data_IF_562085252654
#
_entry.id   IF_562085252654
#
_cell.length_a   1.000
_cell.length_b   1.000
_cell.length_c   1.000
_cell.angle_alpha   90.00
_cell.angle_beta   90.00
_cell.angle_gamma   90.00
#
_symmetry.space_group_name_H-M   'P 1'
#
loop_
_entity.id
_entity.type
_entity.pdbx_description
1 polymer ?
#
# COMPACT_ATOMS: atom_id res chain seq x y z
N UNK A 1 20.54 3.82 -1.37
CA UNK A 1 19.15 4.10 -1.62
C UNK A 1 18.91 3.95 -3.07
N UNK A 2 17.87 3.07 -3.95
CA UNK A 2 17.79 2.73 -4.77
C UNK A 2 17.57 4.29 -6.25
N UNK A 3 18.11 3.96 -7.26
CA UNK A 3 18.25 5.39 -7.59
C UNK A 3 17.39 5.30 -9.16
N UNK A 4 17.13 6.20 -9.60
CA UNK A 4 15.93 6.20 -10.49
C UNK A 4 15.67 4.88 -11.37
N UNK A 5 16.64 4.10 -12.06
CA UNK A 5 16.27 3.07 -13.01
C UNK A 5 15.97 1.81 -11.73
N UNK A 6 16.79 2.01 -10.75
CA UNK A 6 15.91 1.02 -9.98
C UNK A 6 14.85 0.77 -9.61
N UNK A 7 14.14 1.77 -9.06
CA UNK A 7 12.76 2.16 -9.11
C UNK A 7 12.29 1.53 -10.33
N UNK A 8 12.07 2.20 -11.55
CA UNK A 8 11.83 1.83 -12.77
C UNK A 8 12.17 0.19 -12.99
N UNK A 9 12.85 -0.41 -12.95
CA UNK A 9 13.28 -1.80 -13.17
C UNK A 9 12.49 -2.64 -12.29
N UNK A 10 11.93 -2.48 -10.69
CA UNK A 10 11.43 -3.08 -9.90
C UNK A 10 10.08 -2.49 -10.15
N UNK A 11 9.88 -1.47 -10.67
CA UNK A 11 8.01 -1.39 -11.32
C UNK A 11 7.89 -2.43 -12.60
N UNK A 12 8.84 -2.72 -13.64
CA UNK A 12 8.57 -3.58 -14.66
C UNK A 12 8.43 -4.80 -14.07
N UNK A 13 9.47 -5.53 -13.19
CA UNK A 13 9.41 -6.78 -12.98
C UNK A 13 7.73 -7.09 -12.12
N UNK A 14 7.41 -5.95 -10.95
CA UNK A 14 6.29 -5.96 -10.25
C UNK A 14 5.04 -5.82 -11.32
N UNK A 15 5.00 -5.40 -12.96
CA UNK A 15 3.96 -5.20 -13.76
C UNK A 15 4.10 -6.30 -14.80
N UNK A 16 5.30 -7.32 -14.82
CA UNK A 16 5.87 -8.33 -15.09
C UNK A 16 4.75 -9.78 -14.52
N UNK A 17 4.96 -9.33 -13.19
CA UNK A 17 4.38 -10.16 -12.59
C UNK A 17 2.66 -10.26 -11.90
N UNK A 18 2.49 -8.86 -11.70
CA UNK A 18 0.62 -8.28 -12.15
C UNK A 18 0.46 -9.31 -13.41
N UNK A 19 0.72 -9.36 -14.29
CA UNK A 19 0.35 -9.76 -15.97
C UNK A 19 0.54 -10.97 -15.41
N UNK A 20 1.37 -11.53 -15.06
CA UNK A 20 1.38 -13.30 -14.69
C UNK A 20 -0.16 -13.55 -14.19
N UNK A 21 -0.25 -12.41 -12.96
CA UNK A 21 -1.06 -12.59 -12.23
C UNK A 21 -2.65 -12.53 -13.10
N UNK A 22 -3.27 -11.65 -13.40
CA UNK A 22 -4.38 -11.37 -14.56
C UNK A 22 -4.72 -12.57 -15.92
N UNK A 23 -3.80 -13.52 -15.89
CA UNK A 23 -4.07 -14.97 -16.91
C UNK A 23 -4.57 -16.08 -15.62
N UNK A 24 -4.49 -15.46 -14.32
CA UNK A 24 -5.18 -16.56 -13.89
C UNK A 24 -6.87 -16.17 -13.67
N UNK A 25 -7.86 -16.93 -13.37
CA UNK A 25 -9.08 -16.70 -12.73
C UNK A 25 -9.60 -16.56 -11.64
N UNK A 26 -8.73 -16.38 -10.68
CA UNK A 26 -9.14 -15.68 -9.95
C UNK A 26 -7.31 -15.21 -8.82
N UNK A 27 -7.42 -13.62 -8.94
CA UNK A 27 -6.21 -13.68 -7.90
C UNK A 27 -6.85 -13.72 -6.71
N UNK A 28 -4.90 -14.09 -6.19
CA UNK A 28 -5.48 -14.36 -4.40
C UNK A 28 -5.69 -13.31 -3.50
N UNK A 29 -6.85 -13.41 -2.90
CA UNK A 29 -6.75 -12.27 -1.67
C UNK A 29 -6.18 -11.83 -1.02
N UNK A 30 -4.85 -12.62 -0.83
CA UNK A 30 -3.92 -11.85 -0.10
C UNK A 30 -2.80 -11.11 -0.60
N UNK A 31 -3.01 -11.29 -1.57
CA UNK A 31 -2.15 -10.52 -3.03
C UNK A 31 -2.87 -9.68 -3.44
N UNK A 32 -4.04 -9.41 -3.89
CA UNK A 32 -4.96 -8.30 -3.75
C UNK A 32 -4.53 -7.38 -2.78
N UNK A 33 -5.02 -7.66 -1.21
CA UNK A 33 -4.51 -6.65 0.06
C UNK A 33 -3.38 -6.42 0.13
N UNK A 34 -2.08 -6.77 -0.51
CA UNK A 34 -0.51 -6.68 0.25
C UNK A 34 -0.73 -5.18 -1.42
N UNK A 35 -1.45 -5.68 -2.87
CA UNK A 35 -1.40 -4.70 -3.56
C UNK A 35 -2.10 -3.61 -3.25
N UNK A 36 -2.94 -3.40 -2.36
CA UNK A 36 -3.63 -1.92 -2.07
C UNK A 36 -2.86 -1.30 -0.79
N UNK A 37 -2.33 -2.50 0.44
CA UNK A 37 -1.11 -1.63 0.58
C UNK A 37 -0.22 -1.16 -0.01
N UNK A 38 0.37 -1.63 -0.98
CA UNK A 38 1.42 -0.84 -1.75
C UNK A 38 1.10 0.54 -2.13
N UNK A 39 -0.37 0.26 -3.13
CA UNK A 39 -0.50 1.45 -3.58
C UNK A 39 -0.81 2.59 -2.75
N UNK A 40 -1.75 2.24 -0.90
CA UNK A 40 -1.85 3.34 -0.50
C UNK A 40 -0.34 3.73 0.46
N UNK A 41 1.01 3.15 0.32
CA UNK A 41 2.10 3.94 0.45
C UNK A 41 2.86 4.22 -0.32
N UNK A 42 2.70 3.93 -1.87
CA UNK A 42 3.64 5.18 -2.62
C UNK A 42 2.08 6.41 -2.72
N UNK A 43 1.19 6.50 -2.51
CA UNK A 43 0.71 7.81 -2.28
C UNK A 43 0.88 8.68 -1.08
N UNK A 44 1.08 7.92 -0.21
CA UNK A 44 1.53 8.96 0.98
C UNK A 44 2.96 9.10 1.44
N UNK A 45 3.77 8.22 0.30
CA UNK A 45 5.06 9.17 0.46
C UNK A 45 5.17 10.15 -0.98
N UNK A 46 4.37 9.87 -2.09
CA UNK A 46 4.65 11.18 -2.91
C UNK A 46 3.20 12.60 -2.16
N UNK A 47 2.83 12.16 -1.15
CA UNK A 47 2.44 13.46 -0.48
C UNK A 47 3.16 13.72 0.77
N UNK A 48 4.09 13.09 1.32
CA UNK A 48 4.92 13.71 2.17
C UNK A 48 6.25 14.11 1.25
N UNK A 49 6.31 14.06 -0.18
CA UNK A 49 7.68 14.06 -0.98
C UNK A 49 7.04 16.20 -1.32
N UNK A 50 5.94 16.18 -1.55
CA UNK A 50 5.28 17.29 -2.26
C UNK A 50 5.38 18.11 -0.71
N UNK A 51 6.13 18.09 0.94
CA UNK A 51 6.89 18.53 1.82
C UNK A 51 8.03 18.66 1.75
N UNK A 52 8.78 17.81 1.17
CA UNK A 52 10.32 17.68 1.42
C UNK A 52 10.54 16.17 2.52
N UNK A 53 9.22 15.45 2.51
CA UNK A 53 9.60 14.64 3.82
C UNK A 53 9.59 13.01 3.42
N UNK A 54 10.60 12.19 3.66
CA UNK A 54 10.70 10.92 3.00
C UNK A 54 10.88 9.83 4.61
N UNK A 55 10.32 8.96 3.99
CA UNK A 55 10.36 8.08 4.89
C UNK A 55 10.84 6.33 4.55
N UNK A 56 12.33 6.58 5.15
CA UNK A 56 12.82 5.04 4.57
C UNK A 56 12.48 3.76 5.58
N UNK A 57 11.06 3.92 6.87
CA UNK A 57 10.86 2.46 7.46
C UNK A 57 9.56 3.36 7.67
N UNK A 58 8.64 1.75 8.22
CA UNK A 58 7.20 1.96 7.69
C UNK A 58 6.97 2.76 9.82
N UNK A 59 7.95 2.63 10.30
CA UNK A 59 8.07 3.42 11.33
C UNK A 59 8.31 4.79 11.88
N UNK A 60 8.83 5.48 10.71
CA UNK A 60 9.36 6.96 10.37
C UNK A 60 7.88 7.11 9.64
N UNK A 61 7.06 5.98 8.76
CA UNK A 61 6.17 6.50 8.00
C UNK A 61 4.72 7.01 8.72
N UNK A 62 4.95 6.13 9.20
CA UNK A 62 3.47 6.19 10.88
C UNK A 62 3.63 8.00 11.25
N UNK A 63 4.72 7.76 11.92
CA UNK A 63 5.39 9.32 12.11
C UNK A 63 4.99 10.14 11.60
N UNK A 64 5.61 10.01 10.36
CA UNK A 64 5.32 11.34 9.33
C UNK A 64 3.49 11.61 9.09
N UNK A 65 3.10 10.44 9.05
CA UNK A 65 1.43 10.51 8.59
C UNK A 65 0.86 11.02 9.81
N UNK A 66 1.00 10.87 11.03
CA UNK A 66 0.76 11.53 11.96
C UNK A 66 0.71 12.55 12.14
N UNK A 67 2.14 13.06 11.84
CA UNK A 67 2.23 14.63 12.01
C UNK A 67 1.52 15.54 11.11
N UNK A 68 1.58 15.03 9.79
CA UNK A 68 1.31 15.71 8.58
C UNK A 68 0.48 15.57 7.66
N UNK A 69 -0.66 13.97 7.80
CA UNK A 69 -1.60 13.40 7.48
C UNK A 69 -2.66 12.75 7.99
N UNK A 70 -2.47 13.24 8.90
CA UNK A 70 -3.65 12.83 10.64
C UNK A 70 -4.60 12.03 10.07
N UNK A 71 -5.27 13.24 9.11
CA UNK A 71 -6.67 12.61 8.47
C UNK A 71 -7.11 11.38 7.93
N UNK A 72 -5.70 10.56 7.48
CA UNK A 72 -5.90 9.37 6.74
C UNK A 72 -5.13 8.35 7.84
N UNK A 73 -4.80 8.31 8.95
CA UNK A 73 -3.91 7.52 9.48
C UNK A 73 -4.76 6.06 10.43
N UNK A 74 -6.03 6.58 10.06
CA UNK A 74 -6.66 5.28 10.80
C UNK A 74 -6.59 4.01 9.53
N UNK A 75 -7.25 4.31 8.84
CA UNK A 75 -6.99 3.94 6.95
C UNK A 75 -6.13 3.44 7.11
N UNK A 76 -4.90 4.11 6.93
CA UNK A 76 -3.56 3.39 6.84
C UNK A 76 -3.63 2.39 7.38
N UNK A 77 -3.49 2.65 8.98
CA UNK A 77 -2.81 1.38 10.12
C UNK A 77 -3.87 0.29 9.91
N UNK A 78 -5.17 0.04 9.74
CA UNK A 78 -5.84 -0.48 9.06
C UNK A 78 -5.10 -1.47 8.05
N UNK A 79 -5.22 -0.81 6.85
CA UNK A 79 -4.45 -1.72 5.79
C UNK A 79 -3.22 -1.84 5.74
N UNK A 80 -2.05 -1.24 7.09
CA UNK A 80 -0.98 -1.99 6.68
C UNK A 80 -1.23 -2.94 7.86
N UNK A 81 -1.94 -3.15 8.70
CA UNK A 81 -2.23 -4.73 9.69
C UNK A 81 -2.70 -5.70 8.93
N UNK A 82 -3.33 -5.32 7.91
CA UNK A 82 -4.23 -6.30 6.82
C UNK A 82 -2.85 -7.08 6.11
N UNK A 83 -2.14 -5.70 5.17
CA UNK A 83 -1.10 -6.44 4.48
C UNK A 83 0.02 -6.98 5.43
N UNK A 84 -0.07 -7.25 6.79
CA UNK A 84 0.87 -8.05 7.65
C UNK A 84 0.04 -9.58 8.16
N UNK A 85 -0.55 -9.51 7.99
CA UNK A 85 -1.72 -10.76 7.96
C UNK A 85 -1.42 -11.13 6.46
N UNK A 86 -1.90 -10.66 5.46
CA UNK A 86 -1.57 -11.27 3.92
C UNK A 86 -0.36 -12.22 3.92
N UNK A 87 0.77 -11.23 4.42
CA UNK A 87 2.16 -12.11 3.56
C UNK A 87 3.02 -12.95 4.94
N UNK A 88 2.37 -12.66 6.01
CA UNK A 88 3.92 -12.90 7.33
C UNK A 88 2.55 -14.01 8.33
N UNK A 89 1.26 -13.46 8.54
CA UNK A 89 0.69 -14.34 9.84
C UNK A 89 -0.23 -15.63 9.20
N UNK A 90 0.36 -16.08 7.66
CA UNK A 90 -0.44 -17.08 7.38
C UNK A 90 -2.05 -17.30 7.45
N UNK A 91 -2.76 -16.05 7.70
CA UNK A 91 -4.12 -15.59 8.10
C UNK A 91 -4.74 -15.57 6.76
N UNK A 92 -6.09 -16.87 7.01
CA UNK A 92 -7.09 -16.32 5.40
C UNK A 92 -7.34 -15.08 5.17
N UNK A 93 -7.15 -14.54 4.13
CA UNK A 93 -7.82 -13.22 3.24
C UNK A 93 -8.93 -14.13 2.77
N UNK A 94 -9.90 -13.31 3.27
CA UNK A 94 -11.54 -13.52 3.25
C UNK A 94 -11.91 -12.70 1.81
N UNK A 95 -12.89 -12.84 1.54
CA UNK A 95 -13.32 -11.59 0.06
C UNK A 95 -14.07 -10.16 1.34
N UNK A 96 -14.25 -10.34 3.08
CA UNK A 96 -14.34 -9.35 3.51
C UNK A 96 -13.47 -8.20 3.75
N UNK A 97 -12.04 -9.70 4.22
CA UNK A 97 -11.10 -8.49 4.02
C UNK A 97 -10.67 -7.88 3.07
N UNK A 98 -10.15 -8.62 1.76
CA UNK A 98 -10.17 -7.74 0.62
C UNK A 98 -11.65 -6.56 0.66
N UNK A 99 -12.41 -6.37 0.94
CA UNK A 99 -13.06 -5.29 0.86
C UNK A 99 -12.74 -4.14 2.01
N UNK A 100 -12.57 -4.36 3.19
CA UNK A 100 -12.22 -2.94 4.31
C UNK A 100 -10.96 -3.48 3.68
N UNK A 101 -10.27 -3.74 3.29
CA UNK A 101 -8.37 -2.96 2.34
C UNK A 101 -8.92 -1.89 1.05
N UNK A 102 -9.70 -2.25 0.47
CA UNK A 102 -10.23 -2.02 -0.57
C UNK A 102 -10.90 -0.60 -0.12
N UNK A 103 -12.23 -0.91 1.28
CA UNK A 103 -12.19 0.93 1.16
C UNK A 103 -11.85 1.87 2.21
N UNK A 104 -10.35 0.60 2.73
CA UNK A 104 -9.47 2.02 3.78
C UNK A 104 -8.28 2.45 2.12
N UNK A 105 -8.44 2.30 1.62
CA UNK A 105 -7.70 2.51 0.06
C UNK A 105 -8.25 3.70 -0.22
N UNK A 106 -9.77 3.73 -0.83
CA UNK A 106 -10.25 4.25 -1.31
C UNK A 106 -10.49 5.69 0.00
N UNK A 107 -10.86 5.34 0.94
CA UNK A 107 -11.12 6.60 2.02
C UNK A 107 -9.65 7.30 2.06
N UNK A 108 -8.83 6.69 1.82
CA UNK A 108 -7.04 7.67 1.90
C UNK A 108 -7.23 8.13 0.73
N UNK A 109 -7.10 7.54 -0.81
CA UNK A 109 -7.43 7.88 -1.99
C UNK A 109 -7.86 9.32 -1.98
N UNK A 110 -9.29 9.27 -1.51
CA UNK A 110 -10.23 10.43 -1.58
C UNK A 110 -9.69 11.69 -0.91
N UNK A 111 -9.55 11.29 0.70
CA UNK A 111 -8.60 12.30 1.63
C UNK A 111 -7.33 13.15 1.02
N UNK A 112 -6.71 12.36 0.45
CA UNK A 112 -5.28 12.96 -0.10
C UNK A 112 -5.50 13.50 -1.86
N UNK A 113 -6.64 13.61 -2.27
CA UNK A 113 -7.08 13.75 -3.75
C UNK A 113 -7.61 15.40 -3.53
N UNK A 114 -7.90 15.62 -2.28
CA UNK A 114 -8.01 16.88 -1.65
C UNK A 114 -7.66 17.64 -1.30
#
# INVERSE_FOLDING_TARGET
MPDCKQHQDKSTSNLEVATALITLDKVPNDWIVTLYFYTALHLVEKKLADKAIHSETHSIRFRNIRQHLRTIFIEYQALYNESLEARYNCTEMTPGKVNNAKQNLDSITQKLSS
#
